data_IF_781860814834
#
_entry.id   IF_781860814834
#
_cell.length_a   1.000
_cell.length_b   1.000
_cell.length_c   1.000
_cell.angle_alpha   90.00
_cell.angle_beta   90.00
_cell.angle_gamma   90.00
#
_symmetry.space_group_name_H-M   'P 1'
#
loop_
_entity.id
_entity.type
_entity.pdbx_description
1 polymer ?
#
# COMPACT_ATOMS: atom_id res chain seq x y z
N UNK A 1 11.92 -38.01 29.72
CA UNK A 1 11.40 -36.66 29.60
C UNK A 1 12.13 -35.60 29.63
N UNK A 2 12.15 -34.75 30.88
CA UNK A 2 13.09 -34.00 31.51
C UNK A 2 14.58 -33.78 30.34
N UNK A 3 14.84 -34.53 29.84
CA UNK A 3 16.26 -34.61 29.53
C UNK A 3 15.40 -34.06 28.31
N UNK A 4 15.02 -35.02 27.31
CA UNK A 4 14.57 -34.99 26.02
C UNK A 4 13.74 -33.75 25.42
N UNK A 5 13.05 -33.20 26.57
CA UNK A 5 12.65 -31.87 26.49
C UNK A 5 13.36 -30.78 26.77
N UNK A 6 14.45 -30.97 27.48
CA UNK A 6 15.80 -30.06 27.12
C UNK A 6 16.76 -29.83 26.39
N UNK A 7 16.68 -31.09 25.32
CA UNK A 7 17.55 -31.21 24.39
C UNK A 7 16.80 -30.42 22.70
N UNK A 8 15.53 -30.59 23.06
CA UNK A 8 14.58 -30.42 22.11
C UNK A 8 14.48 -28.47 22.48
N UNK A 9 15.09 -28.10 23.52
CA UNK A 9 14.68 -26.43 24.04
C UNK A 9 15.96 -26.17 23.66
N UNK A 10 17.21 -26.78 23.96
CA UNK A 10 18.33 -26.23 23.49
C UNK A 10 18.79 -26.54 21.86
N UNK A 11 18.17 -26.97 21.19
CA UNK A 11 18.12 -27.14 19.94
C UNK A 11 17.40 -26.22 18.93
N UNK A 12 15.99 -25.74 19.05
CA UNK A 12 15.49 -24.57 18.83
C UNK A 12 15.69 -23.48 19.72
N UNK A 13 16.53 -23.44 20.78
CA UNK A 13 17.38 -22.05 20.79
C UNK A 13 18.62 -22.08 19.86
N UNK A 14 19.39 -23.35 19.30
CA UNK A 14 19.99 -23.13 18.55
C UNK A 14 19.90 -22.84 17.03
N UNK A 15 18.69 -23.21 16.74
CA UNK A 15 18.06 -22.58 15.21
C UNK A 15 17.78 -21.42 15.33
N UNK A 16 17.46 -20.47 16.35
CA UNK A 16 16.96 -19.31 16.28
C UNK A 16 18.49 -18.55 16.08
N UNK A 17 19.23 -19.09 17.23
CA UNK A 17 20.55 -18.49 16.80
C UNK A 17 21.16 -18.45 15.55
N UNK A 18 21.27 -19.60 14.96
CA UNK A 18 21.53 -19.68 13.08
C UNK A 18 20.93 -18.53 12.65
N UNK A 19 19.72 -18.65 12.75
CA UNK A 19 18.84 -17.88 11.54
C UNK A 19 19.09 -16.38 12.29
N UNK A 20 19.37 -15.99 13.20
CA UNK A 20 20.03 -14.88 13.46
C UNK A 20 21.14 -13.76 13.30
N UNK A 21 22.22 -15.33 12.94
CA UNK A 21 23.13 -14.56 12.40
C UNK A 21 23.41 -14.76 11.28
N UNK A 22 22.16 -15.43 10.60
CA UNK A 22 22.35 -15.48 8.85
C UNK A 22 21.68 -13.97 8.39
N UNK A 23 20.92 -13.81 9.07
CA UNK A 23 20.31 -12.44 8.85
C UNK A 23 21.42 -11.20 9.05
N UNK A 24 22.04 -11.22 10.12
CA UNK A 24 23.05 -10.39 10.13
C UNK A 24 24.22 -10.86 9.00
N UNK A 25 24.64 -11.44 8.55
CA UNK A 25 25.47 -11.99 8.05
C UNK A 25 25.23 -11.43 6.34
N UNK A 26 23.57 -11.68 6.11
CA UNK A 26 23.12 -11.24 4.62
C UNK A 26 22.92 -9.32 4.53
N UNK A 27 22.22 -8.91 5.96
CA UNK A 27 22.42 -7.53 6.08
C UNK A 27 24.33 -6.93 5.97
N UNK A 28 24.63 -7.52 6.02
CA UNK A 28 26.28 -7.40 6.42
C UNK A 28 26.74 -7.29 4.42
N UNK A 29 26.48 -8.37 3.95
CA UNK A 29 26.66 -9.01 2.72
C UNK A 29 25.78 -7.31 1.54
N UNK A 30 24.61 -7.30 2.17
CA UNK A 30 23.68 -5.95 1.80
C UNK A 30 24.36 -5.00 1.79
N UNK A 31 24.69 -4.17 3.12
CA UNK A 31 25.67 -3.09 2.86
C UNK A 31 27.23 -3.30 2.73
N UNK A 32 27.79 -4.33 2.07
CA UNK A 32 28.53 -4.33 1.09
C UNK A 32 28.75 -3.61 0.29
N UNK A 33 27.10 -4.65 -0.70
CA UNK A 33 26.70 -4.53 -1.99
C UNK A 33 26.47 -3.58 -2.75
N UNK A 34 25.23 -2.47 -1.46
CA UNK A 34 25.27 -0.92 -1.25
C UNK A 34 26.78 -0.19 -1.53
N UNK A 35 27.54 -0.36 -0.91
CA UNK A 35 28.60 0.37 -0.70
C UNK A 35 29.62 0.39 -2.00
N UNK A 36 29.98 -1.24 -2.53
CA UNK A 36 30.33 -1.52 -4.03
C UNK A 36 29.64 -0.81 -5.18
N UNK A 37 28.12 -0.81 -5.46
CA UNK A 37 27.01 0.00 -6.07
C UNK A 37 27.82 1.40 -6.41
N UNK A 38 27.99 1.97 -5.28
CA UNK A 38 28.68 3.24 -5.67
C UNK A 38 29.89 3.61 -6.65
N UNK A 39 30.39 2.34 -7.07
CA UNK A 39 31.80 2.75 -8.30
C UNK A 39 31.00 1.85 -9.77
N UNK A 40 32.06 1.82 -9.82
CA UNK A 40 30.53 1.64 -11.57
C UNK A 40 29.33 0.36 -11.36
N UNK A 41 28.42 1.69 -11.81
CA UNK A 41 27.30 0.56 -11.53
C UNK A 41 27.28 -0.60 -12.35
N UNK A 42 27.31 -2.07 -11.76
CA UNK A 42 27.06 -2.97 -12.74
C UNK A 42 25.28 -3.07 -12.66
N UNK A 43 24.27 -3.72 -13.59
CA UNK A 43 23.14 -4.05 -13.21
C UNK A 43 23.03 -5.36 -12.09
N UNK A 44 24.36 -5.63 -12.76
CA UNK A 44 24.10 -7.06 -11.28
C UNK A 44 24.75 -7.17 -10.14
N UNK A 45 24.92 -5.76 -10.05
CA UNK A 45 25.34 -4.98 -8.27
C UNK A 45 23.61 -5.08 -7.71
N UNK A 46 22.80 -4.50 -8.26
CA UNK A 46 21.41 -4.22 -8.09
C UNK A 46 21.14 -5.20 -7.77
N UNK A 47 20.63 -6.26 -8.81
CA UNK A 47 19.77 -7.45 -8.86
C UNK A 47 20.40 -8.35 -7.70
N UNK A 48 21.64 -8.18 -7.18
CA UNK A 48 22.04 -8.96 -6.30
C UNK A 48 21.74 -8.75 -4.62
N UNK A 49 21.37 -6.81 -5.07
CA UNK A 49 20.86 -6.47 -3.45
C UNK A 49 19.40 -6.80 -3.55
N UNK A 50 18.90 -7.12 -4.50
CA UNK A 50 17.19 -7.03 -4.50
C UNK A 50 17.18 -8.47 -3.74
N UNK A 51 18.23 -9.56 -4.94
CA UNK A 51 17.58 -10.39 -4.29
C UNK A 51 18.25 -11.01 -2.74
N UNK A 52 19.47 -10.39 -2.11
CA UNK A 52 19.63 -10.02 -1.05
C UNK A 52 18.47 -9.49 0.02
N UNK A 53 17.59 -8.58 -0.31
CA UNK A 53 16.63 -8.30 0.91
C UNK A 53 15.81 -8.82 0.49
N UNK A 54 15.68 -9.56 -0.48
CA UNK A 54 14.02 -10.68 -0.52
C UNK A 54 14.34 -11.95 0.22
N UNK A 55 15.89 -12.64 0.39
CA UNK A 55 16.07 -13.65 1.19
C UNK A 55 16.32 -12.93 3.09
N UNK A 56 16.13 -11.86 2.86
CA UNK A 56 16.51 -11.16 4.33
C UNK A 56 14.78 -11.01 4.61
N UNK A 57 14.07 -10.80 3.93
CA UNK A 57 12.68 -11.05 4.10
C UNK A 57 12.04 -12.16 4.77
N UNK A 58 12.26 -13.32 3.79
CA UNK A 58 11.45 -14.54 4.19
C UNK A 58 12.50 -15.15 5.34
N UNK A 59 13.72 -15.19 5.61
CA UNK A 59 14.18 -15.16 6.87
C UNK A 59 13.50 -14.49 7.93
N UNK A 60 13.19 -13.47 8.11
CA UNK A 60 12.19 -12.07 9.10
C UNK A 60 10.99 -12.57 9.38
N UNK A 61 10.47 -13.12 8.05
CA UNK A 61 9.03 -13.73 7.98
C UNK A 61 8.75 -14.94 8.75
N UNK A 62 9.57 -15.97 8.92
CA UNK A 62 10.42 -17.16 9.63
C UNK A 62 10.83 -16.94 11.17
N UNK A 63 11.45 -16.06 11.00
CA UNK A 63 11.73 -16.15 12.82
C UNK A 63 10.52 -15.01 13.75
N UNK A 64 9.78 -14.43 12.34
CA UNK A 64 8.42 -13.65 13.15
C UNK A 64 7.03 -14.81 13.66
N UNK A 65 7.35 -15.74 12.65
CA UNK A 65 6.18 -16.49 12.54
C UNK A 65 6.45 -17.61 14.10
N UNK A 66 8.16 -17.91 14.14
CA UNK A 66 8.51 -18.94 15.28
C UNK A 66 7.92 -18.21 16.64
N UNK A 67 8.43 -16.69 16.61
CA UNK A 67 8.52 -15.73 17.83
C UNK A 67 7.02 -15.75 18.38
N UNK A 68 5.92 -15.57 16.99
CA UNK A 68 4.47 -15.19 17.47
C UNK A 68 3.92 -16.86 17.74
N UNK A 69 4.26 -17.98 16.78
CA UNK A 69 3.89 -19.22 17.51
C UNK A 69 4.04 -19.66 19.08
N UNK A 70 5.54 -19.46 19.55
CA UNK A 70 5.92 -19.33 20.98
C UNK A 70 4.98 -18.39 21.69
N UNK A 71 4.44 -17.60 21.32
CA UNK A 71 3.78 -16.27 22.00
C UNK A 71 2.61 -16.90 22.58
N UNK A 72 1.48 -17.55 21.27
CA UNK A 72 0.44 -17.94 21.58
C UNK A 72 0.63 -19.25 22.21
N UNK A 73 1.56 -20.26 22.28
CA UNK A 73 1.47 -21.42 23.63
C UNK A 73 2.21 -21.31 24.45
N UNK A 74 2.89 -19.83 25.04
CA UNK A 74 3.05 -19.56 26.27
C UNK A 74 2.05 -19.57 27.22
N UNK A 75 2.24 -19.70 28.76
CA UNK A 75 1.20 -19.90 29.90
C UNK A 75 1.24 -18.59 30.19
N UNK A 76 -0.30 -18.05 30.73
CA UNK A 76 -0.71 -16.58 31.40
C UNK A 76 -0.17 -16.12 31.79
N UNK A 77 1.02 -16.91 33.05
CA UNK A 77 1.73 -15.77 33.60
C UNK A 77 3.22 -15.88 33.09
N UNK A 78 3.84 -16.33 31.73
CA UNK A 78 5.00 -16.04 31.04
C UNK A 78 4.45 -15.00 30.16
N UNK A 79 3.13 -14.61 29.32
CA UNK A 79 2.68 -13.62 28.93
C UNK A 79 2.38 -12.12 29.74
N UNK A 80 2.27 -12.53 30.93
CA UNK A 80 1.85 -11.24 31.46
C UNK A 80 3.74 -11.03 32.16
N UNK A 81 4.42 -11.69 32.49
CA UNK A 81 6.01 -10.74 32.77
C UNK A 81 6.45 -10.81 31.21
N UNK A 82 5.92 -11.16 30.30
CA UNK A 82 6.60 -10.50 28.48
C UNK A 82 5.87 -9.03 28.76
N UNK A 83 5.05 -8.90 29.04
CA UNK A 83 4.22 -7.19 29.03
C UNK A 83 4.93 -6.46 29.75
N UNK A 84 5.61 -6.82 31.05
CA UNK A 84 6.48 -6.12 31.93
C UNK A 84 8.03 -5.50 30.90
N UNK A 85 8.82 -6.29 29.88
CA UNK A 85 9.64 -5.92 29.39
C UNK A 85 9.44 -4.89 28.05
N UNK A 86 9.53 -3.70 28.38
CA UNK A 86 9.27 -2.81 27.15
C UNK A 86 9.68 -3.07 25.43
N UNK A 87 9.20 -3.47 24.79
CA UNK A 87 8.91 -3.76 23.33
C UNK A 87 9.66 -2.03 23.00
N UNK A 88 10.49 -1.53 22.29
CA UNK A 88 10.65 -0.44 21.27
C UNK A 88 9.53 0.34 21.05
N UNK A 89 8.92 1.74 21.41
CA UNK A 89 8.30 2.91 21.35
C UNK A 89 7.52 2.06 19.91
N UNK A 90 6.73 2.08 19.56
CA UNK A 90 5.59 1.76 18.08
C UNK A 90 6.27 3.35 17.31
N UNK A 91 6.12 3.68 16.63
CA UNK A 91 6.54 4.78 15.53
C UNK A 91 4.69 4.90 15.68
N UNK A 92 4.89 6.46 16.01
CA UNK A 92 3.04 6.95 16.04
C UNK A 92 2.68 6.78 14.90
N UNK A 93 1.25 6.91 14.78
CA UNK A 93 0.21 6.82 13.42
C UNK A 93 0.37 7.81 12.58
N UNK A 94 -0.09 7.70 11.60
CA UNK A 94 0.03 9.33 10.52
C UNK A 94 -1.17 10.48 11.50
N UNK A 95 -1.16 11.47 11.87
CA UNK A 95 -2.24 12.36 12.42
C UNK A 95 -3.18 12.97 11.53
N UNK A 96 -2.76 12.70 10.19
CA UNK A 96 -3.33 13.33 8.83
C UNK A 96 -4.58 12.25 8.43
N UNK A 97 -4.76 11.26 8.48
CA UNK A 97 -5.56 10.15 8.37
C UNK A 97 -6.73 10.39 8.89
N UNK A 98 -8.40 9.94 8.69
CA UNK A 98 -9.68 10.28 9.17
C UNK A 98 -9.23 8.81 10.20
N UNK A 99 -9.93 9.69 11.71
CA UNK A 99 -10.17 8.59 12.30
C UNK A 99 -11.99 8.11 12.51
N UNK A 100 -12.02 6.91 12.39
CA UNK A 100 -13.18 6.28 12.63
C UNK A 100 -13.35 5.90 14.24
N UNK A 101 -14.07 6.45 15.07
CA UNK A 101 -13.86 6.27 17.01
C UNK A 101 -15.11 5.45 16.79
N UNK A 102 -15.02 3.94 17.38
CA UNK A 102 -15.90 2.99 17.79
C UNK A 102 -15.62 3.09 19.36
N UNK A 103 -17.35 2.96 20.05
CA UNK A 103 -16.90 3.32 21.17
C UNK A 103 -17.89 2.23 21.64
N UNK A 104 -17.22 1.37 22.28
CA UNK A 104 -17.58 -0.07 23.02
C UNK A 104 -18.71 -0.23 24.04
N UNK A 105 -19.31 -0.76 24.17
CA UNK A 105 -20.46 -0.51 25.11
C UNK A 105 -20.38 -0.30 26.20
N UNK A 106 -20.73 0.38 27.21
CA UNK A 106 -20.43 0.27 28.97
C UNK A 106 -20.51 -1.07 29.18
N UNK A 107 -19.75 -1.62 30.19
CA UNK A 107 -20.69 -2.78 31.11
C UNK A 107 -21.99 -2.80 31.60
N UNK A 108 -22.86 -3.54 31.91
CA UNK A 108 -23.99 -3.66 32.46
C UNK A 108 -23.80 -3.47 33.88
N UNK A 109 -22.48 -4.31 34.16
CA UNK A 109 -22.40 -4.56 35.85
C UNK A 109 -20.58 -4.37 36.01
N UNK A 110 -20.46 -3.82 37.69
CA UNK A 110 -19.00 -4.34 37.78
C UNK A 110 -18.24 -5.83 38.07
N UNK A 111 -17.61 -5.92 37.04
CA UNK A 111 -17.17 -7.12 37.06
C UNK A 111 -16.69 -7.69 38.84
N UNK A 112 -16.63 -7.36 39.39
CA UNK A 112 -15.99 -7.32 40.78
C UNK A 112 -17.29 -8.23 41.87
N UNK A 113 -18.31 -7.27 41.98
CA UNK A 113 -19.14 -7.08 42.95
C UNK A 113 -20.56 -6.93 42.32
N UNK A 114 -20.62 -6.91 40.49
CA UNK A 114 -21.91 -7.51 39.94
C UNK A 114 -22.82 -6.13 40.33
N UNK A 115 -22.71 -4.89 40.58
CA UNK A 115 -23.50 -3.92 40.90
C UNK A 115 -23.66 -3.45 39.24
N UNK A 116 -24.67 -2.30 39.28
CA UNK A 116 -24.89 -1.39 37.93
C UNK A 116 -24.26 -0.26 38.52
N UNK A 117 -23.88 0.16 39.34
CA UNK A 117 -23.48 2.01 39.63
C UNK A 117 -22.37 1.99 39.26
N UNK A 118 -22.17 2.08 37.89
CA UNK A 118 -21.17 2.30 37.44
C UNK A 118 -20.88 3.52 36.90
N UNK A 119 -19.71 5.01 37.01
CA UNK A 119 -19.42 5.82 36.30
C UNK A 119 -18.19 5.72 35.70
N UNK A 120 -18.10 6.78 34.51
CA UNK A 120 -17.38 6.82 33.66
C UNK A 120 -15.78 7.86 34.00
N UNK A 121 -15.13 6.67 34.43
CA UNK A 121 -13.74 7.19 34.80
C UNK A 121 -12.56 8.18 33.79
N UNK A 122 -13.03 7.83 32.92
CA UNK A 122 -11.48 7.89 31.22
C UNK A 122 -11.73 6.89 30.55
N UNK A 123 -11.08 7.50 29.45
CA UNK A 123 -11.36 6.23 28.48
C UNK A 123 -9.99 5.76 27.75
N UNK A 124 -9.39 4.27 27.69
CA UNK A 124 -8.36 3.71 27.31
C UNK A 124 -8.77 3.82 25.74
N UNK A 125 -7.32 5.01 24.86
CA UNK A 125 -7.54 4.86 23.34
C UNK A 125 -6.46 3.88 22.46
N UNK A 126 -6.98 2.84 21.92
CA UNK A 126 -6.60 2.40 21.25
C UNK A 126 -6.47 2.69 19.50
N UNK A 127 -5.22 2.62 18.84
CA UNK A 127 -5.82 3.20 17.48
C UNK A 127 -5.20 2.26 16.58
N UNK A 128 -5.71 1.86 15.63
CA UNK A 128 -5.78 0.69 14.98
C UNK A 128 -5.32 1.50 13.03
N UNK A 129 -4.57 0.63 12.26
CA UNK A 129 -4.54 1.52 11.21
C UNK A 129 -5.11 0.24 10.03
N UNK A 130 -6.46 0.86 9.50
CA UNK A 130 -6.95 -0.06 8.39
C UNK A 130 -6.69 0.54 7.58
N UNK A 131 -7.58 -0.69 6.59
CA UNK A 131 -7.38 -0.10 5.01
C UNK A 131 -8.69 -0.19 4.09
N UNK A 132 -9.51 0.49 3.83
CA UNK A 132 -10.48 0.64 2.84
C UNK A 132 -9.83 0.14 1.45
N UNK A 133 -10.42 -1.35 0.85
CA UNK A 133 -9.74 -1.23 -0.42
C UNK A 133 -10.58 -0.35 -1.32
N UNK A 134 -10.32 -0.60 -2.75
CA UNK A 134 -10.79 0.22 -3.68
C UNK A 134 -12.60 0.98 -3.86
N UNK A 135 -13.62 1.57 -3.80
CA UNK A 135 -14.42 1.25 -4.43
C UNK A 135 -15.30 2.07 -5.55
N UNK A 136 -15.49 1.25 -6.16
CA UNK A 136 -16.39 1.28 -7.62
C UNK A 136 -17.48 2.24 -7.51
N UNK A 137 -17.80 2.94 -7.89
CA UNK A 137 -18.99 4.12 -8.13
C UNK A 137 -19.41 4.50 -10.05
N UNK A 138 -20.38 4.54 -10.09
CA UNK A 138 -21.26 5.01 -11.46
C UNK A 138 -21.93 6.62 -10.87
N UNK A 139 -21.07 7.53 -11.74
CA UNK A 139 -21.56 8.64 -11.56
C UNK A 139 -22.54 9.32 -12.71
N UNK A 140 -23.62 9.06 -12.48
CA UNK A 140 -25.05 9.26 -14.12
C UNK A 140 -24.87 10.99 -13.98
N UNK A 141 -24.74 11.51 -15.06
CA UNK A 141 -25.55 12.96 -15.38
C UNK A 141 -26.56 13.45 -15.72
N UNK A 142 -27.32 13.71 -15.07
CA UNK A 142 -29.03 13.88 -15.49
C UNK A 142 -28.93 15.29 -16.00
N UNK A 143 -29.51 15.63 -17.26
CA UNK A 143 -29.54 16.83 -17.65
C UNK A 143 -30.90 17.15 -18.28
N UNK A 144 -31.88 17.60 -16.99
CA UNK A 144 -33.24 17.57 -17.75
C UNK A 144 -33.66 18.61 -18.62
N UNK A 145 -34.24 18.74 -19.71
CA UNK A 145 -34.96 19.34 -20.75
C UNK A 145 -35.82 19.72 -19.77
N UNK A 146 -36.13 21.24 -20.71
CA UNK A 146 -37.54 22.06 -19.99
C UNK A 146 -37.82 22.90 -21.16
N UNK A 147 -38.86 23.06 -21.62
CA UNK A 147 -40.00 23.79 -22.38
C UNK A 147 -40.17 24.92 -21.85
N UNK A 148 -40.12 25.98 -22.25
CA UNK A 148 -40.73 27.26 -22.07
C UNK A 148 -41.96 27.52 -22.57
N UNK A 149 -42.95 28.28 -21.62
CA UNK A 149 -44.05 27.95 -21.85
C UNK A 149 -44.99 28.85 -22.65
N UNK A 150 -44.03 29.47 -23.05
CA UNK A 150 -44.44 31.26 -23.57
C UNK A 150 -43.41 31.24 -25.18
N UNK A 151 -42.61 30.40 -25.56
CA UNK A 151 -42.16 30.06 -26.63
C UNK A 151 -42.19 28.65 -27.61
N UNK A 152 -42.36 27.94 -26.42
CA UNK A 152 -42.27 26.58 -26.53
C UNK A 152 -40.89 25.86 -26.86
N UNK A 153 -40.04 26.46 -26.65
CA UNK A 153 -38.27 26.41 -26.53
C UNK A 153 -37.65 25.76 -25.54
N UNK A 154 -37.04 24.46 -26.03
CA UNK A 154 -36.39 23.24 -25.60
C UNK A 154 -35.16 24.09 -24.59
N UNK A 155 -35.03 24.08 -23.59
CA UNK A 155 -33.94 25.02 -22.74
C UNK A 155 -32.91 22.90 -21.81
N UNK A 156 -31.87 22.73 -21.97
CA UNK A 156 -30.98 21.92 -21.14
C UNK A 156 -30.05 22.75 -20.41
N UNK A 157 -29.18 22.11 -20.06
CA UNK A 157 -27.49 22.39 -19.06
C UNK A 157 -26.93 21.86 -20.10
N UNK A 158 -25.83 22.67 -20.16
CA UNK A 158 -24.35 22.29 -20.93
C UNK A 158 -24.10 21.36 -20.06
N UNK A 159 -23.43 20.10 -20.91
CA UNK A 159 -22.75 18.64 -21.24
C UNK A 159 -21.56 18.94 -20.11
N UNK A 160 -21.50 18.38 -19.16
CA UNK A 160 -20.58 18.24 -18.16
C UNK A 160 -18.93 18.22 -19.10
N UNK A 161 -17.85 18.83 -18.85
CA UNK A 161 -17.01 18.77 -19.20
C UNK A 161 -16.12 17.56 -18.92
N UNK A 162 -15.41 16.74 -19.46
CA UNK A 162 -14.78 15.12 -19.48
C UNK A 162 -13.24 15.33 -20.45
N UNK A 163 -12.43 14.81 -19.43
CA UNK A 163 -11.19 14.47 -20.36
C UNK A 163 -10.62 13.87 -21.10
N UNK A 164 -11.81 13.32 -21.67
CA UNK A 164 -11.89 12.19 -23.01
C UNK A 164 -13.11 12.04 -23.15
N UNK A 165 -13.43 12.69 -24.49
CA UNK A 165 -14.67 13.03 -24.93
C UNK A 165 -15.54 11.88 -24.89
N UNK A 166 -16.25 11.36 -24.58
CA UNK A 166 -18.35 10.33 -24.48
C UNK A 166 -16.64 9.33 -23.99
N UNK A 167 -16.02 9.36 -23.34
CA UNK A 167 -15.34 7.82 -22.37
C UNK A 167 -16.68 7.45 -21.35
N UNK A 168 -16.40 6.31 -21.26
CA UNK A 168 -17.38 5.78 -19.79
C UNK A 168 -16.48 6.12 -18.58
N UNK A 169 -14.70 6.55 -18.71
CA UNK A 169 -13.48 6.41 -17.71
C UNK A 169 -13.59 8.03 -17.31
N UNK A 170 -14.10 8.04 -15.95
CA UNK A 170 -14.24 9.31 -15.49
C UNK A 170 -12.61 9.73 -15.02
N UNK A 171 -12.37 11.14 -14.34
CA UNK A 171 -10.94 11.60 -14.66
C UNK A 171 -10.24 10.30 -13.25
N UNK A 172 -10.83 10.08 -12.12
CA UNK A 172 -10.06 9.31 -10.96
C UNK A 172 -9.64 8.17 -11.78
N UNK A 173 -11.04 7.64 -12.29
CA UNK A 173 -10.31 5.74 -13.18
C UNK A 173 -8.74 6.13 -13.91
N UNK A 174 -9.16 7.28 -14.86
CA UNK A 174 -7.99 7.35 -16.04
C UNK A 174 -6.43 7.57 -15.17
N UNK A 175 -6.62 8.63 -14.02
CA UNK A 175 -5.48 8.67 -13.51
C UNK A 175 -5.26 7.78 -12.87
N UNK A 176 -6.01 6.79 -11.65
CA UNK A 176 -5.30 5.45 -11.80
C UNK A 176 -4.85 4.77 -12.32
N UNK A 177 -5.65 4.43 -13.65
CA UNK A 177 -4.89 3.16 -14.30
C UNK A 177 -3.42 4.06 -14.78
N UNK A 178 -3.59 5.27 -15.03
CA UNK A 178 -1.98 6.07 -15.53
C UNK A 178 -1.04 5.80 -14.22
N UNK A 179 -1.34 5.98 -13.12
CA UNK A 179 -0.44 6.06 -11.81
C UNK A 179 0.26 4.38 -11.62
N UNK A 180 -0.20 3.68 -11.77
CA UNK A 180 -0.96 1.59 -12.09
C UNK A 180 0.37 1.78 -12.77
N UNK A 181 -0.06 2.07 -14.06
CA UNK A 181 0.96 1.44 -15.61
C UNK A 181 2.34 2.16 -15.12
N UNK A 182 2.71 3.83 -15.00
CA UNK A 182 3.64 4.08 -15.11
C UNK A 182 4.55 4.16 -14.05
N UNK A 183 3.55 4.36 -12.86
CA UNK A 183 4.47 4.77 -11.14
C UNK A 183 4.47 3.67 -10.79
N UNK A 184 3.98 2.40 -10.79
CA UNK A 184 3.70 1.15 -9.88
C UNK A 184 4.25 0.22 -10.57
N UNK A 185 4.26 0.67 -12.00
CA UNK A 185 4.75 -0.63 -13.10
C UNK A 185 3.87 -1.57 -13.22
N UNK A 186 2.32 -1.47 -13.04
CA UNK A 186 1.42 -2.50 -13.31
C UNK A 186 0.85 -2.51 -14.91
N UNK A 187 1.46 -3.93 -15.38
CA UNK A 187 1.08 -4.05 -16.95
C UNK A 187 -0.61 -4.23 -16.87
N UNK A 188 -0.94 -3.67 -18.08
CA UNK A 188 -2.36 -3.47 -18.26
C UNK A 188 -3.38 -4.86 -17.96
N UNK A 189 -3.02 -5.98 -18.74
CA UNK A 189 -3.36 -7.32 -18.38
C UNK A 189 -3.41 -7.29 -16.87
N UNK A 190 -2.69 -7.24 -15.99
CA UNK A 190 -2.68 -7.42 -14.31
C UNK A 190 -3.83 -6.39 -13.77
N UNK A 191 -3.91 -5.18 -14.44
CA UNK A 191 -4.89 -4.04 -14.14
C UNK A 191 -6.25 -4.49 -14.37
N UNK A 192 -6.21 -5.12 -15.80
CA UNK A 192 -7.45 -5.95 -16.15
C UNK A 192 -8.47 -6.58 -15.40
N UNK A 193 -7.29 -7.65 -14.87
CA UNK A 193 -7.01 -9.01 -14.58
C UNK A 193 -7.73 -8.30 -12.83
N UNK A 194 -7.06 -7.52 -12.24
CA UNK A 194 -7.33 -6.94 -10.51
C UNK A 194 -8.89 -6.73 -10.92
N UNK A 195 -9.31 -5.40 -11.77
CA UNK A 195 -10.66 -5.29 -11.84
C UNK A 195 -11.75 -6.24 -12.20
N UNK A 196 -11.49 -7.58 -13.08
CA UNK A 196 -12.55 -8.44 -13.08
C UNK A 196 -12.65 -8.88 -11.73
N UNK A 197 -11.71 -9.43 -10.71
CA UNK A 197 -11.97 -9.73 -9.51
C UNK A 197 -12.49 -9.07 -8.45
N UNK A 198 -12.54 -7.65 -8.71
CA UNK A 198 -13.46 -6.74 -7.94
C UNK A 198 -14.95 -6.44 -8.49
N UNK A 199 -15.55 -7.21 -9.48
CA UNK A 199 -16.51 -7.47 -9.98
C UNK A 199 -16.56 -6.50 -11.59
N UNK A 200 -15.48 -5.76 -11.99
CA UNK A 200 -15.16 -4.61 -12.98
C UNK A 200 -14.57 -5.02 -14.47
N UNK A 201 -15.54 -5.65 -15.26
CA UNK A 201 -14.58 -5.94 -16.17
C UNK A 201 -14.41 -5.36 -17.62
N UNK A 202 -13.41 -5.32 -17.60
CA UNK A 202 -12.63 -3.94 -18.62
C UNK A 202 -11.60 -4.81 -19.12
N UNK A 203 -11.35 -4.70 -20.73
CA UNK A 203 -10.46 -5.17 -21.33
C UNK A 203 -9.29 -4.42 -21.71
N UNK A 204 -8.29 -5.03 -22.04
CA UNK A 204 -6.47 -4.85 -22.34
C UNK A 204 -6.83 -3.20 -23.31
N UNK A 205 -7.71 -3.57 -24.57
CA UNK A 205 -7.61 -3.05 -25.72
C UNK A 205 -8.49 -2.14 -25.00
N UNK A 206 -9.71 -1.88 -23.93
CA UNK A 206 -9.88 -0.57 -23.68
C UNK A 206 -9.26 0.54 -23.53
N UNK A 207 -8.36 -0.38 -21.93
CA UNK A 207 -7.81 -0.02 -21.35
C UNK A 207 -6.50 0.99 -21.71
N UNK A 208 -5.85 0.52 -23.04
CA UNK A 208 -4.88 0.96 -24.26
C UNK A 208 -5.62 2.81 -24.80
N UNK A 209 -7.09 1.89 -25.19
CA UNK A 209 -7.17 3.11 -25.68
C UNK A 209 -7.43 4.41 -24.97
N UNK A 210 -7.99 4.34 -23.61
CA UNK A 210 -8.06 5.16 -22.60
C UNK A 210 -6.65 5.81 -22.02
N UNK A 211 -5.84 4.96 -22.04
CA UNK A 211 -4.20 5.61 -21.92
C UNK A 211 -3.52 6.25 -23.25
N UNK A 212 -3.72 6.18 -24.92
CA UNK A 212 -3.69 7.01 -25.42
C UNK A 212 -4.43 8.08 -25.42
N UNK A 213 -5.65 8.21 -25.36
CA UNK A 213 -6.66 9.22 -25.20
C UNK A 213 -6.13 10.08 -24.39
N UNK A 214 -5.43 9.63 -22.88
CA UNK A 214 -4.98 10.37 -21.96
C UNK A 214 -3.78 11.17 -22.34
N UNK A 215 -2.85 10.47 -23.17
CA UNK A 215 -1.31 10.99 -23.86
C UNK A 215 -1.63 12.38 -24.30
N UNK A 216 -2.95 12.00 -25.42
CA UNK A 216 -3.36 13.33 -26.46
C UNK A 216 -3.87 14.42 -25.34
N UNK A 217 -4.70 13.99 -24.30
CA UNK A 217 -5.37 15.53 -23.23
C UNK A 217 -4.16 15.79 -22.63
N UNK A 218 -3.06 15.27 -22.27
CA UNK A 218 -2.06 15.65 -21.38
C UNK A 218 -0.70 16.43 -22.45
N UNK A 219 -1.16 16.47 -23.42
CA UNK A 219 -0.16 17.26 -24.23
C UNK A 219 -0.09 18.75 -23.90
N UNK A 220 -0.82 19.17 -23.37
CA UNK A 220 -0.62 21.33 -23.28
C UNK A 220 0.14 21.22 -21.66
N UNK A 221 0.11 20.04 -21.22
CA UNK A 221 0.82 20.07 -19.92
C UNK A 221 2.11 19.52 -20.40
N UNK A 222 2.43 18.95 -20.73
CA UNK A 222 3.42 18.13 -21.21
C UNK A 222 4.12 19.63 -21.79
N UNK A 223 3.75 20.24 -22.87
CA UNK A 223 4.50 21.18 -23.24
C UNK A 223 4.63 22.48 -22.18
N UNK A 224 3.95 23.00 -21.60
CA UNK A 224 4.17 23.79 -20.45
C UNK A 224 5.41 23.26 -19.85
N UNK A 225 5.45 21.86 -19.56
CA UNK A 225 6.80 21.23 -18.46
C UNK A 225 7.58 20.93 -19.66
N UNK A 226 7.82 21.53 -21.28
CA UNK A 226 8.88 21.37 -21.42
C UNK A 226 9.64 23.02 -21.84
N UNK A 227 8.74 23.89 -22.67
CA UNK A 227 8.61 25.13 -21.62
C UNK A 227 9.13 25.98 -20.59
N UNK A 228 9.18 25.25 -19.58
CA UNK A 228 9.59 25.49 -18.74
C UNK A 228 11.13 24.70 -17.78
N UNK A 229 11.07 23.52 -18.54
CA UNK A 229 12.47 22.56 -18.54
C UNK A 229 13.53 23.38 -19.50
N UNK A 230 13.27 23.87 -20.55
CA UNK A 230 13.76 24.93 -21.75
C UNK A 230 14.14 25.83 -21.61
N UNK A 231 13.84 26.82 -20.33
CA UNK A 231 13.43 28.07 -20.14
C UNK A 231 15.41 28.22 -18.66
N UNK A 232 15.58 26.86 -18.28
CA UNK A 232 16.44 26.76 -17.35
C UNK A 232 17.75 26.77 -17.75
N UNK A 233 18.56 27.89 -16.99
CA UNK A 233 20.18 28.19 -17.19
C UNK A 233 21.10 26.85 -17.79
N UNK A 234 20.49 25.84 -16.73
CA UNK A 234 21.78 24.92 -17.23
C UNK A 234 20.48 23.54 -17.09
N UNK A 235 20.50 22.62 -17.95
CA UNK A 235 19.70 21.41 -17.72
C UNK A 235 20.81 20.19 -17.71
N UNK A 236 20.72 19.16 -17.07
CA UNK A 236 20.93 17.95 -17.29
C UNK A 236 20.30 17.26 -17.93
N UNK A 237 20.83 16.16 -18.58
CA UNK A 237 20.69 15.01 -18.79
C UNK A 237 21.24 13.86 -18.68
N UNK A 238 20.73 12.78 -18.21
CA UNK A 238 21.06 11.36 -17.97
C UNK A 238 20.35 10.37 -19.24
N UNK A 239 21.13 9.61 -19.96
CA UNK A 239 20.48 8.37 -20.81
C UNK A 239 21.09 7.70 -20.23
N UNK A 240 19.85 7.13 -20.24
CA UNK A 240 19.28 5.47 -19.87
C UNK A 240 18.62 4.73 -20.95
N UNK A 241 19.64 3.50 -20.83
CA UNK A 241 19.63 2.78 -22.52
C UNK A 241 18.22 1.85 -21.56
N UNK A 242 17.05 1.54 -22.63
CA UNK A 242 15.98 0.70 -22.72
C UNK A 242 16.40 -0.33 -23.13
N UNK A 243 16.51 -1.86 -22.63
CA UNK A 243 16.50 -2.94 -23.08
C UNK A 243 15.46 -3.72 -23.85
N UNK A 244 15.22 -3.72 -24.92
CA UNK A 244 14.00 -4.08 -25.27
C UNK A 244 14.35 -5.75 -25.44
N UNK A 245 13.51 -6.74 -24.85
CA UNK A 245 13.42 -8.00 -24.61
C UNK A 245 12.64 -8.01 -25.83
N UNK A 246 13.07 -8.54 -27.15
CA UNK A 246 12.34 -9.09 -28.36
C UNK A 246 11.92 -10.51 -28.06
#
# INVERSE_FOLDING_TARGET
>A
MIIAQREQLTLAKSEVTVGRLEIERLKLMLAKARREQFGQSSERGKLLVEQLELAIEDLEETQAEQETKAEFAAPEAAKQKRAQNPRPPRRPLPDNLPVERIVEPMPCACGKCGSERLHKLGEVVSKTLECEPRRWKIIEHVREKFSCRDCEAITEAPAPSHPIPRGFAGPSLLAMVLVNKFLLHQPLNRQSKTYAREGIEIDVSTLADRVGACVVALDPIIEAIRIHVMSAERIHADDSVLQKHT
#
